data_IF_181595058608
#
_entry.id   IF_181595058608
#
_cell.length_a   1.000
_cell.length_b   1.000
_cell.length_c   1.000
_cell.angle_alpha   90.00
_cell.angle_beta   90.00
_cell.angle_gamma   90.00
#
_symmetry.space_group_name_H-M   'P 1'
#
loop_
_entity.id
_entity.type
_entity.pdbx_description
1 polymer ?
#
# COMPACT_ATOMS: atom_id res chain seq x y z
N UNK A 1 3.83 57.67 46.48
CA UNK A 1 4.40 57.97 45.45
C UNK A 1 4.39 56.78 44.27
N UNK A 2 4.11 57.05 43.03
CA UNK A 2 4.35 55.99 41.73
C UNK A 2 4.14 54.79 41.65
N UNK A 3 3.31 53.87 40.38
CA UNK A 3 3.43 54.54 39.19
C UNK A 3 2.62 53.70 38.33
N UNK A 4 1.85 53.61 37.74
CA UNK A 4 1.20 52.86 36.49
C UNK A 4 2.04 52.03 36.09
N UNK A 5 1.98 50.59 35.74
CA UNK A 5 1.41 50.51 33.90
C UNK A 5 0.94 48.90 33.68
N UNK A 6 -0.25 49.68 32.47
CA UNK A 6 -1.06 48.49 31.90
C UNK A 6 0.49 48.12 30.96
N UNK A 7 -0.39 46.69 30.63
CA UNK A 7 0.26 46.30 29.02
C UNK A 7 -0.73 45.16 28.64
N UNK A 8 -1.64 45.26 27.92
CA UNK A 8 -2.30 44.18 27.07
C UNK A 8 -1.16 43.59 26.33
N UNK A 9 -1.74 42.02 25.97
CA UNK A 9 -0.97 41.48 25.42
C UNK A 9 -1.97 40.17 24.98
N UNK A 10 -2.70 40.02 24.46
CA UNK A 10 -2.68 39.86 22.43
C UNK A 10 -3.00 37.68 22.65
N UNK A 11 -4.16 38.29 21.55
CA UNK A 11 -4.78 36.74 21.46
C UNK A 11 -3.71 35.65 21.01
N UNK A 12 -3.87 34.91 20.82
CA UNK A 12 -3.37 33.60 19.72
C UNK A 12 -4.16 32.85 19.61
N UNK A 13 -5.80 32.85 18.72
CA UNK A 13 -5.96 31.39 18.77
C UNK A 13 -5.32 30.71 17.93
N UNK A 14 -4.59 29.25 18.40
CA UNK A 14 -3.95 28.25 17.42
C UNK A 14 -4.96 27.69 16.84
N UNK A 15 -5.15 27.65 15.56
CA UNK A 15 -5.97 27.91 14.59
C UNK A 15 -4.97 26.36 14.15
N UNK A 16 -4.86 25.14 14.75
CA UNK A 16 -4.14 24.26 13.91
C UNK A 16 -5.03 23.61 12.94
N UNK A 17 -4.31 24.16 12.18
CA UNK A 17 -4.71 23.58 10.18
C UNK A 17 -4.35 22.48 10.20
N UNK A 18 -4.92 21.14 10.77
CA UNK A 18 -4.57 20.14 10.57
C UNK A 18 -4.30 19.51 8.97
N UNK A 19 -3.13 20.04 8.43
CA UNK A 19 -2.55 19.75 6.82
C UNK A 19 -2.94 18.21 6.89
N UNK A 20 -3.97 18.01 6.21
CA UNK A 20 -4.12 16.65 5.77
C UNK A 20 -2.84 16.68 4.95
N UNK A 21 -2.14 16.26 4.74
CA UNK A 21 -1.02 15.90 3.81
C UNK A 21 -1.37 14.66 3.65
N UNK A 22 -2.55 14.98 1.83
CA UNK A 22 -2.42 13.79 0.77
C UNK A 22 -1.37 13.67 0.32
N UNK A 23 -1.08 12.21 0.14
CA UNK A 23 -0.10 12.02 -0.35
C UNK A 23 -1.06 11.99 -2.03
N UNK A 24 -1.59 12.91 -2.70
CA UNK A 24 -1.95 12.71 -3.82
C UNK A 24 -0.48 13.00 -4.65
N UNK A 25 0.50 12.31 -4.82
CA UNK A 25 1.21 11.69 -6.34
C UNK A 25 0.33 11.65 -7.46
N UNK A 26 0.23 12.39 -7.84
CA UNK A 26 -0.69 12.89 -9.28
C UNK A 26 -1.68 11.46 -9.45
N UNK A 27 -2.54 11.23 -9.07
CA UNK A 27 -3.49 9.98 -9.29
C UNK A 27 -3.26 10.31 -11.16
N UNK A 28 -3.17 9.29 -11.64
CA UNK A 28 -2.85 9.48 -13.28
C UNK A 28 -4.07 8.93 -13.35
N UNK A 29 -5.24 9.72 -13.95
CA UNK A 29 -6.84 9.56 -14.28
C UNK A 29 -7.25 8.87 -14.76
N UNK A 30 -6.78 7.54 -14.42
CA UNK A 30 -7.38 5.51 -14.71
C UNK A 30 -6.57 4.55 -13.50
N UNK A 31 -6.18 5.06 -12.84
CA UNK A 31 -5.61 4.36 -11.49
C UNK A 31 -6.98 4.87 -10.40
N UNK A 32 -7.54 3.01 -10.26
CA UNK A 32 -8.75 2.85 -8.83
C UNK A 32 -8.46 3.54 -7.42
N UNK A 33 -8.82 3.95 -6.91
CA UNK A 33 -8.54 4.48 -5.72
C UNK A 33 -8.35 2.86 -4.67
N UNK A 34 -7.39 3.20 -3.42
CA UNK A 34 -6.89 2.59 -2.60
C UNK A 34 -8.09 1.31 -2.12
N UNK A 35 -9.40 1.80 -1.90
CA UNK A 35 -10.71 1.16 -1.22
C UNK A 35 -10.78 0.44 -2.25
N UNK A 36 -11.24 0.76 -3.52
CA UNK A 36 -11.73 -0.01 -4.38
C UNK A 36 -10.44 -1.67 -5.23
N UNK A 37 -9.53 -1.16 -4.82
CA UNK A 37 -8.19 -2.00 -4.66
C UNK A 37 -8.22 -3.07 -4.15
N UNK A 38 -8.82 -2.51 -2.64
CA UNK A 38 -8.80 -3.21 -1.39
C UNK A 38 -9.45 -4.36 -1.44
N UNK A 39 -9.46 -5.36 -1.04
CA UNK A 39 -10.68 -6.53 -0.95
C UNK A 39 -10.79 -6.75 0.64
N UNK A 40 -12.05 -6.98 0.61
CA UNK A 40 -13.01 -6.54 1.95
C UNK A 40 -12.93 -8.54 2.16
N UNK A 41 -12.59 -8.07 3.96
CA UNK A 41 -12.68 -9.12 4.97
C UNK A 41 -12.30 -10.38 4.58
N UNK A 42 -13.46 -11.09 4.35
CA UNK A 42 -13.09 -12.67 4.09
C UNK A 42 -12.24 -12.81 2.63
N UNK A 43 -12.41 -12.43 1.30
CA UNK A 43 -11.82 -12.21 0.25
C UNK A 43 -10.34 -11.63 0.57
N UNK A 44 -10.43 -10.92 1.38
CA UNK A 44 -8.80 -9.93 1.51
C UNK A 44 -7.71 -11.69 2.42
N UNK A 45 -8.42 -12.00 3.67
CA UNK A 45 -8.07 -13.23 4.56
C UNK A 45 -7.88 -14.51 3.88
N UNK A 46 -8.80 -14.68 3.18
CA UNK A 46 -8.55 -16.16 2.54
C UNK A 46 -7.40 -16.06 1.21
N UNK A 47 -7.45 -14.86 0.40
CA UNK A 47 -5.99 -14.53 -0.49
C UNK A 47 -4.71 -14.54 0.67
N UNK A 48 -4.60 -13.84 1.46
CA UNK A 48 -3.50 -13.72 1.87
C UNK A 48 -3.31 -15.03 2.56
N UNK A 49 -3.89 -15.52 3.15
CA UNK A 49 -3.75 -17.18 3.96
C UNK A 49 -3.28 -17.77 2.89
N UNK A 50 -4.04 -18.05 1.92
CA UNK A 50 -3.32 -18.32 0.85
C UNK A 50 -1.82 -18.52 -0.10
N UNK A 51 -1.83 -16.82 -0.08
CA UNK A 51 -0.35 -16.61 -0.66
C UNK A 51 0.90 -16.83 0.48
N UNK A 52 0.45 -16.83 1.91
CA UNK A 52 1.09 -17.27 2.76
C UNK A 52 1.42 -18.63 2.99
N UNK A 53 0.28 -19.64 2.77
CA UNK A 53 1.07 -20.72 2.58
C UNK A 53 1.62 -21.19 1.27
N UNK A 54 1.46 -20.40 0.29
CA UNK A 54 2.02 -20.99 -1.35
C UNK A 54 3.56 -20.73 -1.05
N UNK A 55 3.79 -19.35 -0.25
CA UNK A 55 5.73 -19.31 -0.05
C UNK A 55 5.96 -20.18 1.39
N UNK A 56 5.30 -20.48 2.34
CA UNK A 56 5.80 -21.08 3.24
C UNK A 56 5.98 -22.62 2.65
N UNK A 57 5.56 -23.32 1.87
CA UNK A 57 5.49 -24.33 1.05
C UNK A 57 6.85 -24.13 0.40
N UNK A 58 7.71 -23.28 0.51
CA UNK A 58 8.75 -23.23 -0.69
C UNK A 58 9.72 -22.64 0.39
N UNK A 59 9.57 -23.05 1.57
CA UNK A 59 10.75 -22.79 2.68
C UNK A 59 10.88 -21.21 3.09
N UNK A 60 9.79 -20.75 2.32
CA UNK A 60 10.00 -18.78 3.08
C UNK A 60 8.96 -18.60 4.56
N UNK A 61 9.49 -18.39 5.23
CA UNK A 61 8.82 -17.48 6.73
C UNK A 61 8.40 -16.62 6.44
N UNK A 62 7.31 -15.99 7.04
CA UNK A 62 6.13 -14.80 7.07
C UNK A 62 4.95 -14.75 6.76
N UNK A 63 4.58 -13.56 6.72
CA UNK A 63 3.12 -13.28 5.75
C UNK A 63 2.48 -12.57 5.08
N UNK A 64 1.49 -12.63 4.70
CA UNK A 64 1.19 -11.54 3.55
C UNK A 64 0.28 -10.50 4.09
N UNK A 65 0.56 -9.09 3.77
CA UNK A 65 0.06 -7.80 4.44
C UNK A 65 -0.17 -7.08 3.17
N UNK A 66 -1.00 -6.10 3.57
CA UNK A 66 -1.56 -4.59 2.33
C UNK A 66 -2.14 -5.02 0.87
N UNK A 67 -2.49 -6.21 0.87
CA UNK A 67 -3.50 -6.75 -0.95
C UNK A 67 -3.98 -6.30 -0.97
N UNK A 68 -3.26 -5.10 -2.50
CA UNK A 68 -3.87 -4.52 -3.44
C UNK A 68 -4.49 -5.28 -4.12
N UNK A 69 -5.60 -5.61 -5.77
CA UNK A 69 -5.23 -6.01 -6.74
C UNK A 69 -6.30 -5.25 -7.78
N UNK A 70 -6.00 -5.19 -9.12
CA UNK A 70 -6.59 -4.82 -10.12
C UNK A 70 -7.16 -5.59 -11.38
N UNK A 71 -7.90 -6.31 -10.97
CA UNK A 71 -8.64 -7.36 -11.87
C UNK A 71 -7.72 -8.56 -11.82
N UNK A 72 -7.08 -9.76 -12.76
CA UNK A 72 -6.20 -10.29 -12.30
C UNK A 72 -4.88 -10.35 -11.77
N UNK A 73 -4.63 -9.20 -11.39
CA UNK A 73 -3.35 -8.71 -10.70
C UNK A 73 -3.30 -8.03 -9.66
N UNK A 74 -2.04 -8.33 -8.65
CA UNK A 74 -2.29 -7.83 -7.51
C UNK A 74 -1.04 -7.73 -6.78
N UNK A 75 -0.27 -6.88 -5.48
CA UNK A 75 0.39 -6.21 -5.23
C UNK A 75 0.21 -6.53 -3.56
N UNK A 76 1.11 -7.21 -2.79
CA UNK A 76 1.05 -6.98 -1.86
C UNK A 76 2.58 -7.17 -0.95
N UNK A 77 3.02 -6.60 0.54
CA UNK A 77 4.28 -7.11 1.64
C UNK A 77 4.22 -8.68 1.96
N UNK A 78 5.51 -8.55 1.46
CA UNK A 78 5.59 -10.31 2.38
C UNK A 78 6.46 -9.79 3.60
N UNK A 79 5.46 -9.38 4.33
CA UNK A 79 6.25 -9.45 6.18
C UNK A 79 7.04 -10.35 6.45
N UNK A 80 8.41 -10.01 6.92
CA UNK A 80 9.21 -11.17 7.65
C UNK A 80 9.74 -10.31 8.85
N UNK A 81 10.51 -10.90 10.01
CA UNK A 81 10.51 -10.02 11.03
C UNK A 81 10.71 -8.65 11.01
N UNK A 82 11.53 -8.16 10.00
CA UNK A 82 12.08 -6.51 10.01
C UNK A 82 12.27 -6.22 8.75
N UNK A 83 11.19 -6.82 7.54
CA UNK A 83 11.08 -6.57 6.39
C UNK A 83 9.56 -6.61 5.61
N UNK A 84 8.94 -5.62 5.05
CA UNK A 84 8.34 -5.51 4.10
C UNK A 84 9.05 -6.21 2.57
N UNK A 85 8.80 -7.18 1.93
CA UNK A 85 9.45 -7.43 0.84
C UNK A 85 8.39 -7.45 -0.25
N UNK A 86 8.17 -6.07 -1.37
CA UNK A 86 7.03 -6.37 -1.79
C UNK A 86 7.24 -7.81 -2.79
N UNK A 87 5.20 -7.84 -2.84
CA UNK A 87 5.32 -9.27 -3.92
C UNK A 87 4.54 -9.04 -4.93
N UNK A 88 4.63 -9.65 -6.36
CA UNK A 88 3.85 -9.33 -7.32
C UNK A 88 3.01 -10.84 -7.47
N UNK A 89 1.36 -10.67 -7.90
CA UNK A 89 0.75 -11.93 -7.81
C UNK A 89 -0.14 -11.69 -8.86
N UNK A 90 -0.40 -12.80 -9.27
CA UNK A 90 -1.32 -13.53 -10.34
C UNK A 90 -2.55 -14.27 -9.82
N UNK A 91 -3.67 -13.96 -10.25
CA UNK A 91 -5.24 -14.59 -9.44
C UNK A 91 -5.57 -15.02 -10.45
N UNK A 92 -6.47 -16.30 -10.24
CA UNK A 92 -7.74 -16.88 -11.57
C UNK A 92 -8.66 -16.63 -11.26
N UNK A 93 -9.65 -16.12 -11.72
CA UNK A 93 -10.85 -15.37 -10.62
C UNK A 93 -10.88 -14.96 -9.40
N UNK A 94 -10.93 -15.32 -8.59
CA UNK A 94 -10.43 -15.15 -7.21
C UNK A 94 -9.37 -16.08 -6.16
N UNK A 95 -8.88 -16.89 -6.95
CA UNK A 95 -7.57 -17.65 -6.37
C UNK A 95 -6.40 -17.62 -6.61
N UNK A 96 -5.36 -17.82 -5.78
CA UNK A 96 -4.05 -17.88 -6.37
C UNK A 96 -3.66 -18.46 -6.90
N UNK A 97 -2.82 -18.16 -8.53
CA UNK A 97 -2.33 -19.04 -9.32
C UNK A 97 -0.72 -18.63 -9.40
N UNK A 98 -0.21 -17.53 -9.09
CA UNK A 98 1.58 -17.61 -9.13
C UNK A 98 1.44 -16.12 -8.11
N UNK A 99 2.89 -16.34 -7.38
CA UNK A 99 3.44 -15.20 -6.65
C UNK A 99 4.89 -15.12 -6.43
N UNK A 100 5.03 -14.08 -6.01
CA UNK A 100 6.86 -13.79 -6.62
C UNK A 100 6.89 -12.94 -6.18
N UNK A 101 8.25 -13.20 -5.49
CA UNK A 101 9.32 -12.10 -4.54
C UNK A 101 9.41 -10.65 -5.22
N UNK A 102 9.81 -9.23 -4.66
CA UNK A 102 10.72 -8.32 -5.79
C UNK A 102 11.68 -8.02 -5.29
N UNK A 103 12.49 -9.05 -4.78
CA UNK A 103 13.57 -8.66 -3.84
C UNK A 103 14.37 -7.24 -3.80
N UNK A 104 14.57 -7.00 -5.01
CA UNK A 104 15.22 -5.66 -5.62
C UNK A 104 13.83 -4.55 -5.54
N UNK A 105 12.81 -4.80 -4.58
CA UNK A 105 11.65 -3.51 -4.28
C UNK A 105 10.88 -3.71 -5.51
N UNK A 106 9.49 -3.23 -5.40
CA UNK A 106 8.61 -3.13 -6.09
C UNK A 106 8.78 -1.67 -7.35
N UNK A 107 9.77 -2.22 -8.52
CA UNK A 107 9.17 -1.15 -9.92
C UNK A 107 8.36 -1.76 -10.79
N UNK A 108 7.99 -0.69 -11.62
CA UNK A 108 7.00 -0.94 -12.40
C UNK A 108 7.36 -1.73 -13.91
N UNK A 109 8.96 -1.71 -14.06
CA UNK A 109 9.32 -2.33 -15.25
C UNK A 109 9.81 -3.90 -14.48
N UNK A 110 10.19 -4.54 -13.20
CA UNK A 110 10.00 -5.55 -12.47
C UNK A 110 8.21 -6.25 -12.72
N UNK A 111 7.54 -5.50 -12.85
CA UNK A 111 6.06 -6.14 -13.14
C UNK A 111 5.64 -6.58 -14.95
N UNK A 112 6.20 -5.14 -15.06
CA UNK A 112 6.04 -5.80 -16.66
C UNK A 112 7.06 -6.86 -17.58
N UNK A 113 8.18 -7.04 -16.58
CA UNK A 113 9.08 -8.51 -17.28
C UNK A 113 8.41 -9.56 -16.64
N UNK A 114 7.22 -9.67 -15.73
CA UNK A 114 6.95 -11.06 -14.97
C UNK A 114 5.23 -11.31 -16.05
N UNK A 115 4.84 -9.91 -17.08
CA UNK A 115 4.06 -9.69 -17.65
C UNK A 115 2.47 -8.77 -16.98
N UNK A 116 3.05 -7.98 -16.21
CA UNK A 116 1.89 -7.55 -16.09
C UNK A 116 1.78 -6.22 -16.83
N UNK A 117 0.20 -6.01 -17.45
CA UNK A 117 0.31 -4.40 -18.26
C UNK A 117 0.98 -3.06 -17.19
N UNK A 118 1.45 -2.76 -18.42
CA UNK A 118 2.45 -1.28 -17.99
C UNK A 118 1.55 -0.66 -17.22
N UNK A 119 0.03 -0.29 -17.35
CA UNK A 119 -0.43 0.62 -16.51
C UNK A 119 -1.37 0.04 -15.34
N UNK A 120 -1.74 -1.24 -15.78
CA UNK A 120 -1.35 -1.89 -14.32
C UNK A 120 -0.66 -2.02 -13.37
N UNK A 121 0.70 -2.34 -13.74
CA UNK A 121 2.00 -2.35 -13.23
C UNK A 121 2.49 -0.62 -12.13
N UNK A 122 1.81 0.20 -13.05
CA UNK A 122 2.01 1.68 -12.63
C UNK A 122 1.31 2.21 -11.25
N UNK A 123 -0.34 1.62 -11.44
CA UNK A 123 -1.33 1.90 -10.94
C UNK A 123 -0.76 0.89 -9.71
N UNK A 124 -0.63 -0.63 -9.35
CA UNK A 124 -0.52 -1.61 -8.17
C UNK A 124 0.98 -0.45 -7.32
N UNK A 125 2.06 -0.29 -8.23
CA UNK A 125 3.22 0.11 -7.39
C UNK A 125 2.49 1.44 -6.42
N UNK A 126 1.78 2.44 -7.37
CA UNK A 126 1.07 3.67 -6.35
C UNK A 126 0.50 3.23 -4.82
N UNK A 127 -0.86 1.61 -5.36
CA UNK A 127 -1.19 1.72 -4.49
C UNK A 127 -1.18 0.90 -3.44
N UNK A 128 -0.05 0.10 -3.60
CA UNK A 128 0.66 -0.49 -2.50
C UNK A 128 1.62 0.05 -1.82
N UNK A 129 2.15 1.68 -2.33
CA UNK A 129 2.36 2.52 -1.49
C UNK A 129 1.42 3.16 -0.63
N UNK A 130 0.71 3.42 -1.50
CA UNK A 130 -0.87 4.45 -0.58
C UNK A 130 -1.20 3.27 0.59
N UNK A 131 -0.94 1.73 0.90
CA UNK A 131 -1.46 1.43 1.98
C UNK A 131 -0.49 1.25 3.12
N UNK A 132 0.76 1.55 2.73
CA UNK A 132 1.40 2.00 4.08
C UNK A 132 1.97 0.67 4.28
N UNK A 133 3.03 0.82 5.05
CA UNK A 133 3.68 -0.56 5.88
C UNK A 133 3.41 -0.42 7.61
#
# INVERSE_FOLDING_TARGET
MKQLLISLLLVSLSMEVTISATPSLAQSSNCPTLEAASLSGRSDTSLRSSMTQYFRRRGRTGEVYNLVVIGKYGMAYWWTRDTATPIAIFLNRNSLRKAYILDNGSSTNSLVAIGFPRSTAVCLQQLLNESGI
#
